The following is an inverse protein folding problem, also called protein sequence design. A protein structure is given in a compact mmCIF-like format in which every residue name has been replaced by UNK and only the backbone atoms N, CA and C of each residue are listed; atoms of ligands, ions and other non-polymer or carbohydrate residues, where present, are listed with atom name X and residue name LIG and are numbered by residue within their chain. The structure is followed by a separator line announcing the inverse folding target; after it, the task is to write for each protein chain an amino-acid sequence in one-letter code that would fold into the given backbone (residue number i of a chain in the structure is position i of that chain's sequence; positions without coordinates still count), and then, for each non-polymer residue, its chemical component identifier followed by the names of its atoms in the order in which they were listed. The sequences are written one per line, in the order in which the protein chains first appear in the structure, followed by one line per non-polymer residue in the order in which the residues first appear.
data_IF_177826315288
#
_entry.id   IF_177826315288
#
_cell.length_a   1.000
_cell.length_b   1.000
_cell.length_c   1.000
_cell.angle_alpha   90.00
_cell.angle_beta   90.00
_cell.angle_gamma   90.00
#
_symmetry.space_group_name_H-M   'P 1'
#
loop_
_entity.id
_entity.type
_entity.pdbx_description
1 polymer ?
#
# COMPACT_ATOMS: atom_id res chain seq x y z
N UNK A 1 7.26 1.23 8.54
CA UNK A 1 7.64 -0.57 8.27
C UNK A 1 7.59 -0.86 9.13
N UNK A 2 5.75 -1.64 9.30
CA UNK A 2 5.49 -2.40 10.00
C UNK A 2 5.49 -3.62 8.88
N UNK A 3 6.02 -3.93 8.97
CA UNK A 3 5.78 -4.72 7.90
C UNK A 3 5.22 -6.21 7.77
N UNK A 4 4.40 -7.26 7.63
CA UNK A 4 3.17 -8.25 8.22
C UNK A 4 4.32 -9.39 7.64
N UNK A 5 5.62 -10.19 7.99
CA UNK A 5 5.79 -11.13 7.36
C UNK A 5 4.62 -12.78 7.33
N UNK A 6 4.32 -13.06 6.22
CA UNK A 6 3.39 -14.16 5.96
C UNK A 6 3.93 -14.84 5.48
N UNK A 7 4.23 -16.41 6.25
CA UNK A 7 4.96 -17.68 5.49
C UNK A 7 4.08 -18.16 4.04
N UNK A 8 4.62 -18.31 3.73
CA UNK A 8 4.27 -19.44 2.02
C UNK A 8 4.03 -20.58 2.19
N UNK A 9 2.44 -20.89 1.70
CA UNK A 9 2.36 -21.96 2.29
C UNK A 9 1.54 -22.71 0.86
N UNK A 10 1.93 -22.89 -0.29
CA UNK A 10 1.72 -23.54 -1.49
C UNK A 10 2.85 -24.07 -2.55
N UNK A 11 2.53 -24.79 -3.02
CA UNK A 11 3.78 -26.25 -3.42
C UNK A 11 4.82 -25.45 -4.52
N UNK A 12 4.94 -24.48 -4.83
CA UNK A 12 5.90 -24.00 -6.19
C UNK A 12 6.90 -22.59 -5.33
N UNK A 13 7.17 -22.74 -4.25
CA UNK A 13 7.58 -21.38 -4.35
C UNK A 13 9.07 -22.07 -3.05
N UNK A 14 9.98 -21.66 -3.00
CA UNK A 14 11.07 -21.88 -2.15
C UNK A 14 10.70 -22.02 -0.43
N UNK A 15 11.60 -23.12 0.12
CA UNK A 15 11.29 -23.58 1.43
C UNK A 15 10.94 -22.61 2.55
N UNK A 16 12.17 -21.49 2.17
CA UNK A 16 11.95 -20.53 3.55
C UNK A 16 11.58 -19.19 2.25
N UNK A 17 10.87 -18.85 1.54
CA UNK A 17 10.15 -17.97 1.21
C UNK A 17 9.02 -17.46 2.25
N UNK A 18 8.88 -16.38 2.12
CA UNK A 18 8.10 -15.57 3.04
C UNK A 18 7.66 -14.59 2.56
N UNK A 19 6.33 -13.85 2.10
CA UNK A 19 5.47 -12.48 1.98
C UNK A 19 5.63 -11.65 3.03
N UNK A 20 6.25 -10.60 2.35
CA UNK A 20 6.17 -9.33 3.10
C UNK A 20 5.29 -8.34 2.42
N UNK A 21 4.28 -8.05 3.24
CA UNK A 21 2.92 -7.18 3.37
C UNK A 21 3.24 -5.65 4.03
N UNK A 22 3.78 -4.85 3.53
CA UNK A 22 3.92 -3.36 4.19
C UNK A 22 2.94 -2.25 3.36
N UNK A 23 3.00 -1.12 4.26
CA UNK A 23 2.15 0.17 3.88
C UNK A 23 2.99 0.85 3.21
N UNK A 24 2.94 1.77 2.72
CA UNK A 24 3.96 2.97 2.51
C UNK A 24 3.43 4.01 1.96
N UNK A 25 3.58 5.55 2.88
CA UNK A 25 2.70 6.73 2.52
C UNK A 25 3.20 7.75 1.69
N UNK A 26 2.69 8.16 0.79
CA UNK A 26 3.59 9.27 -0.25
C UNK A 26 2.63 10.58 -0.20
N UNK A 27 3.49 11.35 0.38
CA UNK A 27 2.94 13.14 0.93
C UNK A 27 2.40 13.62 -0.60
N UNK A 28 1.24 14.24 -0.61
CA UNK A 28 0.77 15.18 -0.96
C UNK A 28 0.61 16.48 -0.86
N UNK A 29 0.30 17.43 -1.96
CA UNK A 29 0.12 18.76 -2.00
C UNK A 29 -1.16 18.90 -2.71
N UNK A 30 -2.44 19.13 -2.10
CA UNK A 30 -3.60 19.12 -2.20
C UNK A 30 -4.66 17.62 -2.08
N UNK A 31 -5.93 17.31 -3.33
CA UNK A 31 -7.11 16.71 -2.66
C UNK A 31 -7.62 16.04 -3.63
N UNK A 32 -6.73 16.30 -5.07
CA UNK A 32 -7.07 15.60 -6.15
C UNK A 32 -6.98 14.06 -6.63
N UNK A 33 -5.65 13.94 -6.10
CA UNK A 33 -5.30 12.44 -6.50
C UNK A 33 -5.97 11.35 -5.53
N UNK A 34 -6.29 10.18 -6.54
CA UNK A 34 -7.08 9.04 -5.35
C UNK A 34 -6.59 8.78 -4.21
N UNK A 35 -7.37 8.71 -3.27
CA UNK A 35 -6.77 7.44 -2.13
C UNK A 35 -5.99 9.02 -0.93
N UNK A 36 -6.06 10.36 -1.72
CA UNK A 36 -5.27 11.22 -1.11
C UNK A 36 -5.87 11.59 0.24
N UNK A 37 -5.77 11.54 1.57
CA UNK A 37 -6.51 12.36 2.91
C UNK A 37 -5.34 12.36 3.83
N UNK A 38 -6.19 13.34 5.15
CA UNK A 38 -5.31 13.21 6.41
C UNK A 38 -5.49 11.84 6.86
N UNK A 39 -4.38 11.05 6.83
CA UNK A 39 -3.99 9.73 7.83
C UNK A 39 -2.74 9.31 7.88
N UNK A 40 -3.07 8.62 8.57
CA UNK A 40 -1.31 7.89 9.10
C UNK A 40 -0.49 7.97 8.49
N UNK A 41 0.49 8.06 8.31
CA UNK A 41 1.93 7.03 7.19
C UNK A 41 2.44 6.59 7.89
N UNK A 42 3.01 5.42 7.69
CA UNK A 42 4.07 4.79 8.46
C UNK A 42 5.58 5.75 8.09
N UNK A 43 5.43 6.51 7.01
CA UNK A 43 6.50 7.06 6.31
C UNK A 43 7.26 8.37 7.48
N UNK A 44 5.89 9.11 7.45
CA UNK A 44 6.11 10.37 9.03
C UNK A 44 5.94 10.21 9.55
N UNK A 45 5.45 8.75 10.34
CA UNK A 45 5.24 8.63 11.65
C UNK A 45 4.23 9.08 12.12
N UNK A 46 3.53 9.93 11.58
CA UNK A 46 2.21 10.99 11.49
C UNK A 46 1.12 10.99 10.95
N UNK A 47 -0.37 11.40 11.66
CA UNK A 47 -0.81 11.55 10.38
C UNK A 47 -0.38 12.65 9.54
N UNK A 48 -0.77 12.61 8.19
CA UNK A 48 -0.51 13.75 7.14
C UNK A 48 -1.28 13.72 5.51
N UNK A 49 -1.06 14.79 4.99
CA UNK A 49 -2.01 14.74 3.60
C UNK A 49 -1.43 13.50 3.20
N UNK A 50 -1.98 12.64 2.67
CA UNK A 50 -0.73 11.27 2.00
C UNK A 50 -1.62 10.65 1.42
N UNK A 51 -1.07 9.65 0.61
CA UNK A 51 -1.86 8.55 -0.53
C UNK A 51 -0.84 6.98 0.28
N UNK A 52 -2.30 6.42 0.69
CA UNK A 52 -1.01 4.61 0.91
C UNK A 52 -1.38 3.71 0.37
N UNK A 53 -0.07 3.45 -0.33
CA UNK A 53 -0.04 2.01 -1.32
C UNK A 53 0.42 1.18 0.02
N UNK A 54 0.11 -0.18 -0.76
CA UNK A 54 -0.12 -1.33 -0.06
C UNK A 54 1.05 -2.32 -0.94
N UNK A 55 2.11 -2.97 -0.44
CA UNK A 55 3.00 -3.55 -1.55
C UNK A 55 3.32 -4.68 -0.86
N UNK A 56 2.96 -5.63 -1.90
CA UNK A 56 3.68 -7.37 -1.32
C UNK A 56 4.74 -7.70 -2.43
N UNK A 57 5.81 -8.41 -1.50
CA UNK A 57 7.09 -8.77 -1.75
C UNK A 57 7.36 -9.86 -1.29
N UNK A 58 7.86 -10.98 -2.56
CA UNK A 58 8.50 -12.03 -2.20
C UNK A 58 9.55 -12.24 -1.79
N UNK A 59 10.58 -12.83 -0.32
CA UNK A 59 11.50 -12.84 0.01
C UNK A 59 12.42 -14.14 -0.05
N UNK A 60 13.25 -14.53 -0.10
CA UNK A 60 14.09 -16.12 -0.08
C UNK A 60 15.39 -15.66 -0.30
N UNK A 61 16.52 -16.34 0.29
CA UNK A 61 17.81 -16.39 0.62
C UNK A 61 18.24 -16.46 -1.15
N UNK A 62 17.76 -16.41 -1.88
CA UNK A 62 18.08 -16.43 -3.62
C UNK A 62 18.00 -15.32 -4.05
N UNK A 63 16.75 -14.52 -3.49
CA UNK A 63 16.66 -13.26 -3.57
C UNK A 63 15.10 -12.90 -3.61
N UNK A 64 14.78 -11.61 -3.91
CA UNK A 64 13.62 -10.57 -3.80
C UNK A 64 12.63 -9.76 -5.21
N UNK A 65 11.36 -10.05 -5.03
CA UNK A 65 10.55 -9.87 -5.93
C UNK A 65 9.35 -9.11 -5.32
N UNK A 66 9.45 -7.87 -6.37
CA UNK A 66 7.66 -7.66 -5.82
C UNK A 66 6.83 -8.22 -6.54
N UNK A 67 5.53 -8.44 -5.95
CA UNK A 67 4.90 -9.58 -6.39
C UNK A 67 3.36 -8.23 -6.87
N UNK A 68 3.01 -7.67 -5.74
CA UNK A 68 1.57 -6.83 -6.03
C UNK A 68 1.96 -5.89 -5.50
N UNK A 69 1.01 -4.62 -5.92
CA UNK A 69 0.69 -3.21 -5.26
C UNK A 69 -0.56 -2.87 -5.51
N UNK A 70 -1.14 -2.13 -4.26
CA UNK A 70 -2.46 -1.82 -4.64
C UNK A 70 -2.12 -0.26 -3.49
N UNK A 71 -3.61 0.77 -4.16
CA UNK A 71 -3.68 1.73 -3.83
C UNK A 71 -4.65 1.58 -2.18
N UNK A 72 -4.41 1.81 -1.04
CA UNK A 72 -5.49 1.66 -0.51
C UNK A 72 -6.62 3.32 -0.30
N UNK A 73 -7.62 3.04 -0.56
CA UNK A 73 -8.92 3.39 -1.36
C UNK A 73 -9.91 3.72 0.39
N UNK A 74 -9.73 5.03 0.84
CA UNK A 74 -10.60 5.04 2.44
C UNK A 74 -11.77 5.37 1.41
N UNK A 75 -12.99 5.08 2.46
CA UNK A 75 -14.52 4.93 1.99
C UNK A 75 -14.38 6.42 1.78
N UNK A 76 -14.29 7.67 2.45
CA UNK A 76 -14.62 8.86 2.16
C UNK A 76 -13.72 9.14 0.49
N UNK A 77 -12.92 8.77 0.00
CA UNK A 77 -12.27 8.71 -1.29
C UNK A 77 -13.83 7.87 -2.46
N UNK A 78 -14.81 7.12 -1.66
CA UNK A 78 -15.79 6.38 -2.92
C UNK A 78 -16.83 6.94 -2.86
N UNK A 79 -17.23 7.46 -1.75
CA UNK A 79 -18.19 8.15 -1.60
C UNK A 79 -18.87 9.32 -2.10
N UNK A 80 -18.09 9.88 -2.68
CA UNK A 80 -18.30 11.70 -3.14
C UNK A 80 -18.24 11.43 -4.70
N UNK A 81 -19.66 11.07 -5.19
CA UNK A 81 -19.44 10.44 -6.98
C UNK A 81 -19.34 11.86 -8.01
N UNK A 82 -19.54 13.42 -6.65
CA UNK A 82 -19.46 14.81 -7.72
C UNK A 82 -17.99 14.64 -8.05
N UNK A 83 -17.28 14.78 -7.16
CA UNK A 83 -15.54 14.43 -7.20
C UNK A 83 -15.16 13.27 -8.30
N UNK A 84 -15.44 12.11 -8.00
CA UNK A 84 -14.91 11.04 -8.87
C UNK A 84 -15.64 11.28 -10.70
N UNK A 85 -16.60 11.75 -10.38
CA UNK A 85 -16.81 12.70 -12.23
C UNK A 85 -15.86 13.36 -12.76
N UNK A 86 -15.82 14.24 -11.61
CA UNK A 86 -15.18 15.65 -12.07
C UNK A 86 -13.64 15.53 -12.19
N UNK A 87 -12.85 14.31 -11.88
CA UNK A 87 -11.46 13.57 -12.49
C UNK A 87 -11.53 13.28 -13.77
N UNK A 88 -10.96 14.15 -14.78
CA UNK A 88 -10.58 13.77 -16.41
C UNK A 88 -9.09 13.91 -16.33
#
# INVERSE_FOLDING_TARGET
MNGEVVPHQHGGAAPDGVLVIDDTGFLKKGTTSAGVQWQYTGTAGRTENCRIGVFAAYTSPTGRALVDRELYLPKSWTSDRDRCAALR
#
